data_IF_634001331784
#
_entry.id   IF_634001331784
#
_cell.length_a   1.000
_cell.length_b   1.000
_cell.length_c   1.000
_cell.angle_alpha   90.00
_cell.angle_beta   90.00
_cell.angle_gamma   90.00
#
_symmetry.space_group_name_H-M   'P 1'
#
loop_
_entity.id
_entity.type
_entity.pdbx_description
1 polymer ?
#
# COMPACT_ATOMS: atom_id res chain seq x y z
N UNK A 1 -32.92 18.59 -14.16
CA UNK A 1 -31.59 17.88 -14.17
C UNK A 1 -31.56 16.98 -13.09
N UNK A 2 -31.51 15.74 -12.74
CA UNK A 2 -31.28 15.48 -11.92
C UNK A 2 -30.12 15.71 -11.01
N UNK A 3 -29.63 15.75 -9.57
CA UNK A 3 -28.73 16.31 -9.12
C UNK A 3 -27.90 14.63 -8.94
N UNK A 4 -26.94 15.27 -9.68
CA UNK A 4 -25.68 13.93 -9.42
C UNK A 4 -25.54 13.46 -7.88
N UNK A 5 -26.09 12.47 -7.50
CA UNK A 5 -26.12 11.87 -6.15
C UNK A 5 -24.62 11.63 -5.95
N UNK A 6 -24.12 12.45 -4.96
CA UNK A 6 -22.87 12.49 -4.52
C UNK A 6 -22.95 11.58 -3.65
N UNK A 7 -22.74 9.77 -3.82
CA UNK A 7 -22.45 8.50 -3.10
C UNK A 7 -21.53 8.69 -1.55
N UNK A 8 -22.45 8.84 -0.70
CA UNK A 8 -21.67 8.94 0.62
C UNK A 8 -20.15 7.96 0.37
N UNK A 9 -19.06 9.01 0.68
CA UNK A 9 -18.15 8.50 1.17
C UNK A 9 -17.74 7.51 2.29
N UNK A 10 -17.62 6.37 1.58
CA UNK A 10 -17.83 5.01 2.29
C UNK A 10 -16.90 4.90 3.34
N UNK A 11 -16.95 4.79 4.82
CA UNK A 11 -15.65 4.80 6.08
C UNK A 11 -15.67 3.01 6.05
N UNK A 12 -14.22 2.67 5.98
CA UNK A 12 -13.62 1.78 6.09
C UNK A 12 -13.21 1.14 7.14
N UNK A 13 -12.41 2.40 7.96
CA UNK A 13 -11.57 1.51 9.41
C UNK A 13 -12.34 2.74 9.94
N UNK A 14 -12.10 2.04 11.58
CA UNK A 14 -12.48 3.32 12.24
C UNK A 14 -11.31 3.50 13.75
N UNK A 15 -10.60 3.21 13.02
CA UNK A 15 -9.57 3.12 14.53
C UNK A 15 -7.54 2.90 13.98
N UNK A 16 -8.03 3.79 12.46
CA UNK A 16 -6.55 3.83 11.97
C UNK A 16 -5.33 4.54 13.02
N UNK A 17 -5.41 5.47 13.28
CA UNK A 17 -4.80 5.94 14.26
C UNK A 17 -5.22 7.27 15.39
N UNK A 18 -4.85 7.71 16.23
CA UNK A 18 -5.46 8.15 16.89
C UNK A 18 -6.11 10.05 16.60
N UNK A 19 -4.86 10.25 16.25
CA UNK A 19 -5.52 12.02 15.48
C UNK A 19 -5.98 11.58 13.79
N UNK A 20 -6.03 10.59 13.81
CA UNK A 20 -6.34 10.29 12.34
C UNK A 20 -6.87 8.97 12.24
N UNK A 21 -8.83 8.59 13.19
CA UNK A 21 -9.27 7.19 13.61
C UNK A 21 -9.85 6.93 11.71
N UNK A 22 -10.36 7.34 11.20
CA UNK A 22 -11.52 7.04 10.26
C UNK A 22 -10.23 7.34 8.55
N UNK A 23 -10.65 5.77 7.95
CA UNK A 23 -10.31 5.55 6.49
C UNK A 23 -11.35 5.58 5.78
N UNK A 24 -11.56 6.37 4.71
CA UNK A 24 -12.56 6.17 3.81
C UNK A 24 -11.96 5.71 2.43
N UNK A 25 -13.05 5.17 1.61
CA UNK A 25 -13.18 4.67 0.08
C UNK A 25 -12.36 5.19 -0.64
N UNK A 26 -12.36 6.42 -0.84
CA UNK A 26 -11.52 7.38 -1.21
C UNK A 26 -10.23 7.85 -0.68
N UNK A 27 -9.44 6.89 0.58
CA UNK A 27 -8.42 7.25 0.67
C UNK A 27 -7.59 6.03 0.17
N UNK A 28 -8.01 5.22 -0.40
CA UNK A 28 -7.63 3.56 -1.15
C UNK A 28 -6.93 4.40 -2.43
N UNK A 29 -6.10 3.30 -2.87
CA UNK A 29 -4.93 3.42 -3.62
C UNK A 29 -4.06 4.29 -3.99
N UNK A 30 -3.62 4.90 -4.97
CA UNK A 30 -2.89 5.87 -4.95
C UNK A 30 -3.46 7.29 -5.05
N UNK A 31 -2.45 8.22 -4.07
CA UNK A 31 -2.99 9.11 -3.66
C UNK A 31 -3.37 10.35 -4.80
N UNK A 32 -3.75 11.58 -5.00
CA UNK A 32 -4.08 12.68 -5.99
C UNK A 32 -2.17 13.19 -5.80
N UNK A 33 -1.39 13.22 -5.06
CA UNK A 33 -0.63 13.12 -4.88
C UNK A 33 0.34 12.27 -5.52
N UNK A 34 0.57 11.49 -5.45
CA UNK A 34 0.87 10.12 -5.93
C UNK A 34 0.89 10.19 -7.45
N UNK A 35 -0.63 10.55 -7.69
CA UNK A 35 -0.60 10.78 -9.46
C UNK A 35 0.36 11.79 -10.11
N UNK A 36 0.25 12.71 -8.87
CA UNK A 36 1.22 14.15 -9.48
C UNK A 36 2.89 13.88 -9.83
N UNK A 37 3.30 13.05 -8.64
CA UNK A 37 4.52 12.62 -8.79
C UNK A 37 5.09 11.98 -9.52
N UNK A 38 3.77 10.92 -10.58
CA UNK A 38 3.94 10.13 -11.10
C UNK A 38 3.26 10.66 -12.59
N UNK A 39 3.21 11.91 -12.90
CA UNK A 39 2.26 12.63 -13.97
C UNK A 39 1.37 11.94 -14.71
N UNK A 40 1.04 11.40 -13.88
CA UNK A 40 -0.75 9.89 -14.33
C UNK A 40 -0.90 10.11 -13.16
N UNK A 41 -3.02 9.52 -13.62
CA UNK A 41 -3.45 8.65 -12.50
C UNK A 41 -3.39 7.41 -13.07
N UNK A 42 -3.00 6.60 -13.89
CA UNK A 42 -3.15 5.24 -14.32
C UNK A 42 -2.83 4.40 -13.67
N UNK A 43 -3.21 3.68 -12.80
CA UNK A 43 -2.48 2.81 -12.10
C UNK A 43 -0.93 2.17 -12.14
N UNK A 44 -0.88 1.66 -13.54
CA UNK A 44 -0.10 0.77 -13.92
C UNK A 44 0.92 1.61 -14.25
N UNK A 45 0.60 2.94 -14.33
CA UNK A 45 2.18 3.99 -14.83
C UNK A 45 2.49 4.65 -13.69
N UNK A 46 1.73 4.78 -12.40
CA UNK A 46 1.77 5.24 -10.95
C UNK A 46 2.70 4.01 -10.31
N UNK A 47 2.54 3.31 -10.51
CA UNK A 47 3.14 1.77 -9.63
C UNK A 47 4.76 2.31 -10.54
N UNK A 48 4.22 1.72 -11.80
CA UNK A 48 5.86 1.64 -12.79
C UNK A 48 7.01 3.37 -12.00
N UNK A 49 5.96 3.87 -12.32
CA UNK A 49 6.96 5.30 -11.86
C UNK A 49 7.55 4.95 -10.03
N UNK A 50 6.92 4.52 -9.20
CA UNK A 50 7.55 4.25 -8.16
C UNK A 50 8.15 3.18 -8.10
N UNK A 51 7.97 2.47 -8.55
CA UNK A 51 8.79 1.25 -8.56
C UNK A 51 10.39 0.98 -8.89
N UNK A 52 10.10 2.23 -9.99
CA UNK A 52 12.17 1.94 -10.62
C UNK A 52 12.52 3.74 -9.80
N UNK A 53 11.83 4.46 -9.02
CA UNK A 53 12.40 5.46 -7.90
C UNK A 53 12.53 5.72 -6.81
N UNK A 54 11.39 4.88 -6.41
CA UNK A 54 11.66 4.49 -4.75
C UNK A 54 12.37 3.34 -4.06
N UNK A 55 12.65 3.71 -2.95
CA UNK A 55 13.62 2.67 -2.27
C UNK A 55 12.46 1.52 -1.36
N UNK A 56 11.65 2.43 -0.77
CA UNK A 56 10.37 1.58 -0.92
C UNK A 56 9.15 2.10 -0.82
N UNK A 57 8.10 1.18 -0.91
CA UNK A 57 6.50 1.45 -0.61
C UNK A 57 5.83 0.55 0.30
N UNK A 58 5.48 1.03 1.20
CA UNK A 58 4.74 0.38 2.17
C UNK A 58 3.17 0.25 2.05
N UNK A 59 2.15 -0.30 2.42
CA UNK A 59 1.06 -0.29 2.19
C UNK A 59 0.39 -1.06 2.98
N UNK A 60 -1.40 -0.51 3.42
CA UNK A 60 -1.81 -1.67 4.57
C UNK A 60 -3.19 -1.94 3.35
N UNK A 61 -3.07 -3.40 3.16
CA UNK A 61 -4.65 -4.16 2.46
C UNK A 61 -5.54 -4.25 3.19
N UNK A 62 -6.44 -3.23 3.29
CA UNK A 62 -7.85 -3.33 3.79
C UNK A 62 -8.25 -5.06 3.87
N UNK A 63 -8.63 -5.49 2.89
CA UNK A 63 -9.10 -7.21 2.83
C UNK A 63 -8.65 -7.77 3.47
N UNK A 64 -7.27 -8.15 4.25
CA UNK A 64 -6.81 -9.03 5.12
C UNK A 64 -6.83 -8.53 6.22
N UNK A 65 -6.01 -7.57 6.11
CA UNK A 65 -5.81 -6.24 7.85
C UNK A 65 -4.20 -6.60 7.74
N UNK A 66 -3.21 -6.21 6.81
CA UNK A 66 -1.81 -6.45 7.25
C UNK A 66 -1.05 -5.64 6.25
N UNK A 67 -0.13 -5.30 6.86
CA UNK A 67 0.99 -4.69 6.29
C UNK A 67 1.57 -4.89 5.34
N UNK A 68 2.23 -4.69 3.96
CA UNK A 68 3.07 -5.19 2.78
C UNK A 68 4.19 -3.85 2.65
N UNK A 69 5.17 -4.06 2.01
CA UNK A 69 6.16 -3.41 1.36
C UNK A 69 7.07 -4.00 0.44
N UNK A 70 6.95 -3.27 -0.69
CA UNK A 70 7.33 -3.04 -1.91
C UNK A 70 9.04 -2.73 -0.96
N UNK A 71 10.15 -3.15 -1.35
CA UNK A 71 11.62 -3.23 -0.96
C UNK A 71 12.58 -3.32 -2.27
N UNK A 72 13.06 -2.38 -2.62
CA UNK A 72 13.31 -2.02 -3.91
C UNK A 72 15.04 -1.34 -3.79
N UNK A 73 15.34 -1.25 -2.12
CA UNK A 73 16.83 -0.59 -2.16
C UNK A 73 17.40 -2.12 -1.84
N UNK A 74 18.13 -2.63 -2.93
CA UNK A 74 19.25 -3.85 -3.01
C UNK A 74 18.84 -4.49 -3.82
N UNK A 75 19.58 -5.66 -4.32
CA UNK A 75 18.96 -6.99 -4.84
C UNK A 75 19.45 -8.13 -4.12
N UNK A 76 18.32 -9.10 -4.41
CA UNK A 76 17.44 -9.22 -4.87
C UNK A 76 16.51 -8.20 -4.31
N UNK A 77 15.53 -7.52 -5.00
CA UNK A 77 14.28 -6.72 -4.68
C UNK A 77 13.00 -7.85 -3.92
N UNK A 78 12.59 -7.66 -3.31
CA UNK A 78 11.65 -8.07 -2.48
C UNK A 78 10.20 -7.13 -2.04
N UNK A 79 9.14 -8.73 -1.70
CA UNK A 79 7.45 -8.28 -1.89
C UNK A 79 7.47 -8.86 -0.42
N UNK A 80 7.25 -8.16 0.58
CA UNK A 80 7.14 -8.98 2.12
C UNK A 80 5.54 -8.65 2.90
N UNK A 81 5.65 -9.39 3.60
CA UNK A 81 4.72 -8.88 4.82
C UNK A 81 5.31 -8.32 6.08
N UNK A 82 4.70 -7.10 6.17
CA UNK A 82 5.17 -6.52 7.62
C UNK A 82 5.38 -7.87 8.86
N UNK A 83 5.71 -7.55 9.85
CA UNK A 83 5.57 -8.20 10.58
C UNK A 83 4.56 -7.41 11.64
N UNK A 84 4.12 -8.23 12.31
CA UNK A 84 3.05 -7.09 13.47
C UNK A 84 4.12 -7.07 14.85
N UNK A 85 3.94 -6.17 15.39
CA UNK A 85 4.83 -5.83 16.61
C UNK A 85 4.31 -6.82 17.73
N UNK A 86 5.02 -7.42 18.43
CA UNK A 86 4.89 -8.21 19.83
C UNK A 86 4.00 -7.71 20.90
N UNK A 87 4.28 -6.40 20.48
CA UNK A 87 3.55 -6.09 22.09
C UNK A 87 2.43 -4.78 21.32
N UNK A 88 2.17 -5.03 20.23
CA UNK A 88 0.62 -4.15 19.73
C UNK A 88 -0.61 -4.61 20.40
N UNK A 89 -1.01 -3.31 21.07
CA UNK A 89 -2.41 -3.59 21.56
C UNK A 89 -3.64 -3.88 20.73
N UNK A 90 -3.91 -4.42 19.68
CA UNK A 90 -4.77 -4.13 19.04
C UNK A 90 -5.60 -2.81 18.76
N UNK A 91 -5.40 -1.95 19.31
CA UNK A 91 -6.16 -0.32 19.49
C UNK A 91 -5.99 0.66 18.04
N UNK A 92 -4.90 0.38 17.49
CA UNK A 92 -5.08 1.91 16.31
C UNK A 92 -3.70 0.36 15.52
N UNK A 93 -4.72 0.27 14.05
CA UNK A 93 -4.21 -0.36 13.25
C UNK A 93 -2.63 0.18 12.44
N UNK A 94 -2.18 1.79 12.62
CA UNK A 94 -1.07 1.82 11.92
C UNK A 94 -0.13 1.86 13.28
N UNK A 95 -0.52 1.69 14.85
CA UNK A 95 0.70 1.31 15.33
C UNK A 95 0.88 -0.58 15.55
N UNK A 96 0.13 -1.40 14.64
CA UNK A 96 0.21 -2.65 14.46
C UNK A 96 2.51 -3.08 13.99
N UNK A 97 2.86 -2.25 13.28
CA UNK A 97 4.18 -1.84 13.07
C UNK A 97 4.86 -0.75 12.90
N UNK A 98 6.21 -1.41 13.25
CA UNK A 98 7.33 -0.32 13.70
C UNK A 98 7.78 0.73 12.40
N UNK A 99 7.68 1.73 11.90
CA UNK A 99 7.83 3.00 10.96
C UNK A 99 9.49 2.73 11.02
N UNK A 100 10.31 2.78 12.10
CA UNK A 100 11.55 2.43 11.81
C UNK A 100 12.65 1.57 12.24
N UNK A 101 11.74 0.44 12.24
CA UNK A 101 12.16 -0.75 12.19
C UNK A 101 11.68 -1.77 11.36
N UNK A 102 12.37 -1.74 9.83
CA UNK A 102 12.02 -2.46 8.62
C UNK A 102 12.54 -3.86 9.39
N UNK A 103 12.40 -4.67 10.28
CA UNK A 103 12.48 -5.90 10.08
C UNK A 103 12.18 -6.79 9.11
N UNK A 104 12.79 -7.26 8.41
CA UNK A 104 12.19 -8.20 6.87
C UNK A 104 11.07 -8.84 7.48
N UNK A 105 9.82 -8.89 7.03
CA UNK A 105 9.37 -10.00 7.97
C UNK A 105 8.92 -11.23 6.79
N UNK A 106 7.39 -11.77 6.20
CA UNK A 106 7.45 -13.27 5.55
C UNK A 106 8.00 -12.72 4.14
N UNK A 107 9.02 -12.39 3.35
CA UNK A 107 8.95 -12.40 1.87
C UNK A 107 8.16 -13.45 1.53
N UNK A 108 7.03 -12.70 0.36
CA UNK A 108 6.15 -13.54 -0.91
C UNK A 108 6.98 -13.74 -1.55
N UNK A 109 7.66 -12.57 -2.55
CA UNK A 109 8.00 -12.38 -3.67
C UNK A 109 9.85 -11.96 -3.38
N UNK A 110 10.35 -12.89 -4.41
CA UNK A 110 12.04 -12.13 -4.75
C UNK A 110 11.83 -11.72 -6.61
N UNK A 111 12.53 -10.77 -6.43
CA UNK A 111 12.32 -10.37 -8.04
C UNK A 111 14.08 -10.05 -8.24
N UNK A 112 14.37 -10.16 -9.64
CA UNK A 112 16.15 -9.93 -9.86
C UNK A 112 16.11 -8.99 -10.75
N UNK A 113 14.69 -8.48 -11.58
CA UNK A 113 14.68 -7.69 -12.60
C UNK A 113 13.73 -7.08 -12.95
N UNK A 114 13.93 -5.99 -13.54
CA UNK A 114 12.57 -5.22 -14.10
C UNK A 114 11.11 -5.64 -15.50
N UNK A 115 11.08 -6.54 -15.26
CA UNK A 115 9.99 -7.58 -15.70
C UNK A 115 8.63 -7.22 -15.42
N UNK A 116 7.90 -6.19 -16.27
CA UNK A 116 6.30 -6.15 -15.90
C UNK A 116 5.59 -6.56 -15.32
N UNK A 117 6.33 -6.17 -14.06
CA UNK A 117 5.62 -6.85 -12.39
C UNK A 117 4.32 -6.57 -12.33
N UNK A 118 3.88 -5.61 -12.71
CA UNK A 118 2.43 -4.95 -12.82
C UNK A 118 1.40 -6.09 -13.50
N UNK A 119 1.80 -6.93 -14.20
CA UNK A 119 1.06 -8.62 -14.81
C UNK A 119 1.55 -9.62 -14.19
N UNK A 120 2.44 -9.50 -13.11
CA UNK A 120 3.00 -11.36 -12.62
C UNK A 120 2.50 -10.76 -11.38
N UNK A 121 2.72 -9.74 -10.55
CA UNK A 121 2.67 -9.66 -9.28
C UNK A 121 1.11 -9.72 -8.64
N UNK A 122 1.62 -11.21 -7.55
CA UNK A 122 0.02 -11.20 -7.16
C UNK A 122 0.02 -11.47 -5.78
N UNK A 123 -0.66 -11.15 -4.77
CA UNK A 123 -1.14 -11.67 -3.37
C UNK A 123 -2.15 -12.51 -3.29
N UNK A 124 -2.03 -13.81 -2.70
CA UNK A 124 -2.91 -14.59 -2.58
C UNK A 124 -3.82 -15.03 -4.04
N UNK A 125 -3.00 -14.88 -5.30
CA UNK A 125 -3.91 -14.82 -6.40
C UNK A 125 -4.41 -13.49 -7.21
N UNK A 126 -4.83 -12.45 -6.10
CA UNK A 126 -5.55 -11.36 -6.41
C UNK A 126 -4.37 -10.13 -7.40
N UNK A 127 -4.90 -9.92 -8.37
CA UNK A 127 -3.31 -9.05 -8.68
C UNK A 127 -3.20 -8.06 -8.11
N UNK A 128 -1.91 -7.36 -8.52
CA UNK A 128 -1.33 -6.44 -7.29
C UNK A 128 -2.06 -4.92 -7.70
N UNK A 129 -2.60 -4.66 -8.67
CA UNK A 129 -3.32 -3.76 -9.38
C UNK A 129 -5.35 -3.50 -8.49
N UNK A 130 -5.60 -4.82 -8.23
CA UNK A 130 -6.54 -4.79 -7.25
C UNK A 130 -6.47 -4.92 -5.79
N UNK A 131 -5.10 -5.33 -5.49
CA UNK A 131 -4.70 -4.89 -3.91
C UNK A 131 -4.18 -3.00 -3.80
N UNK A 132 -3.64 -2.83 -4.78
CA UNK A 132 -3.46 -1.48 -4.52
C UNK A 132 -4.65 -0.26 -4.16
N UNK A 133 -5.61 -1.07 -5.37
CA UNK A 133 -6.77 -0.08 -5.03
C UNK A 133 -8.04 -0.19 -4.32
N UNK A 134 -7.15 -1.69 -3.50
CA UNK A 134 -7.98 -1.62 -1.85
C UNK A 134 -6.67 -1.62 -1.10
N UNK A 135 -6.01 -0.81 -0.78
CA UNK A 135 -4.79 -0.66 0.05
C UNK A 135 -4.90 0.61 0.31
N UNK A 136 -4.44 1.16 1.56
CA UNK A 136 -4.02 2.24 2.15
C UNK A 136 -2.24 2.48 1.62
N UNK A 137 -2.18 3.27 0.81
CA UNK A 137 -0.43 3.60 0.18
C UNK A 137 0.01 4.43 1.85
N UNK A 138 0.62 4.22 2.23
CA UNK A 138 0.85 4.72 3.90
C UNK A 138 2.43 5.81 4.03
N UNK A 139 3.39 5.19 3.24
CA UNK A 139 4.61 5.71 2.97
C UNK A 139 5.04 5.37 1.63
N UNK A 140 6.15 6.10 1.04
CA UNK A 140 7.04 6.02 -0.34
C UNK A 140 8.07 6.46 -0.01
N UNK A 141 9.28 5.63 0.37
CA UNK A 141 10.34 6.52 1.05
C UNK A 141 11.47 6.44 -0.65
N UNK A 142 12.18 7.42 -0.20
CA UNK A 142 13.15 7.93 -1.61
C UNK A 142 14.53 8.01 -1.23
#
# INVERSE_FOLDING_TARGET
MPACGMEEDKVILTNWFPDEPLIRQSDLGWSKSDCLDAESCNPKEVFNYFWKHAFSIVLYYTVDGNFYEFFMEGSPFKFWRVRTKADWDGKWVARKISWNEHEEGDVLLTFDDDTDLWNVLKLDDVPIGDVLANSLICEINY
#
